data_IF_095323253392
#
_entry.id   IF_095323253392
#
_cell.length_a   1.000
_cell.length_b   1.000
_cell.length_c   1.000
_cell.angle_alpha   90.00
_cell.angle_beta   90.00
_cell.angle_gamma   90.00
#
_symmetry.space_group_name_H-M   'P 1'
#
loop_
_entity.id
_entity.type
_entity.pdbx_description
1 polymer ?
2 non-polymer ?
#
# COMPACT_ATOMS: atom_id res chain seq x y z
N UNK A 6 -7.39 -18.65 -12.06
CA UNK A 6 -7.19 -17.21 -11.82
C UNK A 6 -6.75 -16.93 -10.39
N UNK A 7 -6.36 -17.97 -9.66
CA UNK A 7 -5.82 -17.80 -8.31
C UNK A 7 -4.32 -17.62 -8.39
N UNK A 8 -3.81 -16.56 -7.75
CA UNK A 8 -2.39 -16.22 -7.84
C UNK A 8 -1.48 -17.32 -7.29
N UNK A 9 -2.03 -18.14 -6.40
CA UNK A 9 -1.24 -19.16 -5.71
C UNK A 9 -0.71 -20.24 -6.64
N UNK A 10 -1.51 -20.70 -7.61
CA UNK A 10 -0.97 -21.64 -8.57
C UNK A 10 -0.65 -20.87 -9.84
N UNK A 11 0.63 -20.54 -9.97
CA UNK A 11 1.16 -19.87 -11.16
C UNK A 11 1.85 -20.85 -12.08
N UNK A 12 2.07 -22.07 -11.59
CA UNK A 12 2.79 -23.08 -12.35
C UNK A 12 1.81 -23.92 -13.16
N UNK A 13 0.54 -23.53 -13.13
CA UNK A 13 -0.50 -24.21 -13.87
C UNK A 13 -1.27 -23.22 -14.73
N UNK A 14 -1.67 -23.67 -15.92
CA UNK A 14 -2.44 -22.84 -16.84
C UNK A 14 -3.89 -22.71 -16.36
N UNK A 15 -4.43 -21.49 -16.40
CA UNK A 15 -5.79 -21.20 -15.94
C UNK A 15 -6.85 -21.96 -16.73
N UNK A 16 -6.64 -22.14 -18.02
CA UNK A 16 -7.63 -22.80 -18.87
C UNK A 16 -7.51 -24.32 -18.87
N UNK A 17 -6.38 -24.83 -19.35
CA UNK A 17 -6.20 -26.27 -19.48
C UNK A 17 -5.97 -27.00 -18.16
N UNK A 18 -5.79 -26.23 -17.09
CA UNK A 18 -5.69 -26.74 -15.72
C UNK A 18 -4.39 -27.53 -15.46
N UNK A 19 -3.71 -27.93 -16.53
CA UNK A 19 -2.48 -28.71 -16.40
C UNK A 19 -1.25 -27.82 -16.19
N UNK A 20 -0.28 -28.34 -15.44
CA UNK A 20 0.95 -27.59 -15.17
C UNK A 20 1.78 -27.41 -16.44
N UNK A 21 2.58 -26.34 -16.46
CA UNK A 21 3.38 -26.00 -17.63
C UNK A 21 4.56 -26.93 -17.84
N UNK A 22 4.91 -27.17 -19.10
CA UNK A 22 6.13 -27.91 -19.45
C UNK A 22 6.92 -27.19 -20.54
N UNK A 23 8.16 -27.63 -20.76
CA UNK A 23 9.08 -26.88 -21.62
C UNK A 23 8.89 -27.09 -23.13
N UNK A 24 8.21 -28.16 -23.51
CA UNK A 24 8.09 -28.51 -24.93
C UNK A 24 6.74 -28.14 -25.56
N UNK A 25 5.67 -28.74 -25.06
CA UNK A 25 4.35 -28.59 -25.67
C UNK A 25 3.46 -27.60 -24.95
N UNK A 26 3.17 -27.84 -23.68
CA UNK A 26 2.29 -26.95 -22.96
C UNK A 26 3.23 -25.89 -22.37
N UNK A 27 3.27 -24.75 -23.04
CA UNK A 27 4.29 -23.72 -22.83
C UNK A 27 3.72 -22.44 -22.26
N UNK A 28 4.25 -21.99 -21.11
CA UNK A 28 3.72 -20.75 -20.52
C UNK A 28 3.93 -19.57 -21.45
N UNK A 29 2.85 -18.85 -21.76
CA UNK A 29 2.98 -17.63 -22.55
C UNK A 29 2.21 -16.52 -21.84
N UNK A 30 2.94 -15.50 -21.41
CA UNK A 30 2.35 -14.36 -20.73
C UNK A 30 1.85 -13.36 -21.74
N UNK A 31 0.64 -12.86 -21.51
CA UNK A 31 0.04 -11.88 -22.40
C UNK A 31 0.17 -10.50 -21.76
N UNK A 32 -0.33 -9.48 -22.47
CA UNK A 32 -0.20 -8.11 -22.01
C UNK A 32 -1.04 -7.80 -20.78
N UNK A 33 -2.11 -8.56 -20.60
CA UNK A 33 -3.07 -8.30 -19.54
C UNK A 33 -2.67 -8.89 -18.18
N UNK A 34 -1.56 -9.62 -18.15
CA UNK A 34 -1.06 -10.15 -16.90
C UNK A 34 -1.42 -11.60 -16.66
N UNK A 35 -1.95 -12.26 -17.70
CA UNK A 35 -2.30 -13.66 -17.61
C UNK A 35 -1.31 -14.51 -18.40
N UNK A 36 -1.02 -15.71 -17.88
CA UNK A 36 -0.14 -16.64 -18.56
C UNK A 36 -0.90 -17.89 -18.94
N UNK A 37 -1.10 -18.09 -20.24
CA UNK A 37 -1.84 -19.25 -20.71
C UNK A 37 -0.89 -20.17 -21.49
N UNK A 38 -1.14 -21.47 -21.43
CA UNK A 38 -0.27 -22.43 -22.10
C UNK A 38 -0.44 -22.39 -23.61
N UNK A 39 0.67 -22.62 -24.33
CA UNK A 39 0.72 -22.49 -25.79
C UNK A 39 -0.33 -23.33 -26.52
N UNK A 40 -0.43 -24.60 -26.14
CA UNK A 40 -1.40 -25.53 -26.73
C UNK A 40 -2.78 -24.90 -26.73
N UNK A 41 -3.14 -24.31 -25.59
CA UNK A 41 -4.42 -23.62 -25.45
C UNK A 41 -4.53 -22.38 -26.33
N UNK A 42 -3.42 -21.67 -26.52
CA UNK A 42 -3.43 -20.50 -27.39
C UNK A 42 -3.73 -20.91 -28.82
N UNK A 43 -3.09 -21.98 -29.28
CA UNK A 43 -3.40 -22.56 -30.57
C UNK A 43 -4.86 -23.01 -30.62
N UNK A 44 -5.33 -23.62 -29.54
CA UNK A 44 -6.67 -24.21 -29.54
C UNK A 44 -7.79 -23.16 -29.47
N UNK A 45 -7.47 -21.96 -29.01
CA UNK A 45 -8.49 -20.94 -28.77
C UNK A 45 -9.24 -20.52 -30.04
N UNK A 46 -8.50 -20.22 -31.10
CA UNK A 46 -9.06 -19.79 -32.37
C UNK A 46 -9.95 -18.55 -32.23
N UNK A 47 -9.68 -17.76 -31.21
CA UNK A 47 -10.41 -16.53 -30.97
C UNK A 47 -9.43 -15.39 -30.74
N UNK A 48 -9.87 -14.17 -31.02
CA UNK A 48 -9.00 -13.00 -30.94
C UNK A 48 -8.48 -12.75 -29.52
N UNK A 49 -9.40 -12.52 -28.58
CA UNK A 49 -9.03 -11.99 -27.27
C UNK A 49 -8.85 -13.04 -26.17
N UNK A 50 -8.46 -12.58 -24.99
CA UNK A 50 -8.31 -13.46 -23.83
C UNK A 50 -9.65 -13.65 -23.15
N UNK A 51 -10.08 -14.92 -22.97
CA UNK A 51 -11.38 -15.25 -22.41
C UNK A 51 -11.62 -14.61 -21.04
N UNK A 52 -10.55 -14.46 -20.26
CA UNK A 52 -10.68 -13.86 -18.94
C UNK A 52 -11.05 -12.37 -18.99
N UNK A 53 -10.23 -11.53 -19.63
CA UNK A 53 -10.56 -10.10 -19.77
C UNK A 53 -11.04 -9.56 -21.13
N UNK A 54 -11.06 -10.38 -22.17
CA UNK A 54 -11.41 -9.94 -23.52
C UNK A 54 -10.52 -8.83 -24.10
N UNK A 55 -9.21 -8.95 -23.94
CA UNK A 55 -8.28 -7.98 -24.50
C UNK A 55 -7.64 -8.50 -25.79
N UNK A 56 -7.45 -7.62 -26.77
CA UNK A 56 -6.89 -8.05 -28.05
C UNK A 56 -5.39 -8.37 -27.87
N UNK A 57 -4.76 -8.86 -28.93
CA UNK A 57 -3.44 -9.49 -28.77
C UNK A 57 -2.39 -8.87 -29.70
N UNK A 58 -1.14 -9.32 -29.60
CA UNK A 58 -0.07 -8.80 -30.44
C UNK A 58 -0.06 -9.54 -31.78
N UNK A 59 0.62 -10.69 -31.86
CA UNK A 59 0.31 -11.71 -32.86
C UNK A 59 0.59 -13.14 -32.39
N UNK A 60 -0.45 -13.95 -32.23
CA UNK A 60 -0.36 -15.39 -31.98
C UNK A 60 0.63 -15.84 -30.89
N UNK A 61 1.23 -17.01 -31.10
CA UNK A 61 2.35 -17.49 -30.29
C UNK A 61 3.62 -17.08 -31.00
N UNK A 62 3.45 -16.69 -32.26
CA UNK A 62 4.57 -16.48 -33.18
C UNK A 62 5.57 -15.47 -32.65
N UNK A 63 5.07 -14.30 -32.27
CA UNK A 63 5.94 -13.21 -31.81
C UNK A 63 6.06 -13.12 -30.28
N UNK A 64 5.42 -14.06 -29.58
CA UNK A 64 5.44 -14.05 -28.12
C UNK A 64 6.39 -15.10 -27.54
N UNK A 65 7.42 -14.63 -26.81
CA UNK A 65 8.35 -15.52 -26.11
C UNK A 65 7.69 -16.19 -24.91
N UNK A 66 8.26 -17.31 -24.49
CA UNK A 66 7.73 -18.09 -23.36
C UNK A 66 8.41 -17.68 -22.06
N UNK A 67 7.68 -17.75 -20.95
CA UNK A 67 8.28 -17.38 -19.67
C UNK A 67 9.27 -18.47 -19.26
N UNK A 68 10.53 -18.10 -19.17
CA UNK A 68 11.58 -18.99 -18.70
C UNK A 68 11.56 -18.97 -17.17
N UNK A 69 11.24 -17.79 -16.64
CA UNK A 69 11.15 -17.57 -15.20
C UNK A 69 10.20 -18.56 -14.55
N UNK A 70 9.12 -18.90 -15.25
CA UNK A 70 8.18 -19.89 -14.75
C UNK A 70 8.71 -21.32 -14.97
N UNK A 71 9.29 -21.57 -16.13
CA UNK A 71 9.75 -22.91 -16.48
C UNK A 71 10.89 -23.41 -15.60
N UNK A 72 11.62 -22.48 -14.98
CA UNK A 72 12.69 -22.87 -14.05
C UNK A 72 12.13 -23.55 -12.81
N UNK A 73 10.90 -23.20 -12.44
CA UNK A 73 10.25 -23.73 -11.25
C UNK A 73 9.66 -25.10 -11.50
N UNK A 74 9.62 -25.50 -12.77
CA UNK A 74 9.12 -26.81 -13.16
C UNK A 74 10.28 -27.78 -13.37
N UNK A 75 11.12 -27.48 -14.34
CA UNK A 75 12.28 -28.30 -14.64
C UNK A 75 13.29 -27.59 -15.52
N UNK A 86 14.77 -8.60 -31.09
CA UNK A 86 15.69 -8.00 -32.05
C UNK A 86 14.93 -7.06 -32.99
N UNK A 87 13.83 -6.52 -32.51
CA UNK A 87 12.97 -5.65 -33.32
C UNK A 87 13.51 -4.23 -33.56
N UNK A 88 13.81 -3.53 -32.46
CA UNK A 88 14.20 -2.11 -32.53
C UNK A 88 15.70 -1.80 -32.53
N UNK A 89 16.54 -2.83 -32.62
CA UNK A 89 17.98 -2.63 -32.63
C UNK A 89 18.73 -3.14 -31.40
N UNK A 90 20.05 -3.16 -31.52
CA UNK A 90 20.95 -3.82 -30.56
C UNK A 90 20.87 -3.30 -29.12
N UNK A 91 20.90 -1.98 -28.95
CA UNK A 91 20.87 -1.38 -27.62
C UNK A 91 19.60 -1.74 -26.84
N UNK A 92 18.45 -1.50 -27.46
CA UNK A 92 17.16 -1.77 -26.83
C UNK A 92 16.98 -3.24 -26.46
N UNK A 93 17.49 -4.14 -27.31
CA UNK A 93 17.38 -5.56 -27.04
C UNK A 93 18.39 -6.03 -26.00
N UNK A 94 19.47 -5.28 -25.85
CA UNK A 94 20.40 -5.50 -24.75
C UNK A 94 19.67 -5.21 -23.45
N UNK A 95 18.98 -4.05 -23.43
CA UNK A 95 18.13 -3.69 -22.29
C UNK A 95 17.09 -4.77 -21.99
N UNK A 96 16.42 -5.24 -23.04
CA UNK A 96 15.42 -6.29 -22.92
C UNK A 96 15.97 -7.57 -22.28
N UNK A 97 17.09 -8.05 -22.82
CA UNK A 97 17.72 -9.26 -22.29
C UNK A 97 18.08 -9.10 -20.83
N UNK A 98 18.67 -7.96 -20.48
CA UNK A 98 19.03 -7.71 -19.08
C UNK A 98 17.82 -7.75 -18.15
N UNK A 99 16.74 -7.08 -18.56
CA UNK A 99 15.50 -7.06 -17.79
C UNK A 99 14.92 -8.48 -17.58
N UNK A 100 14.80 -9.20 -18.68
CA UNK A 100 14.36 -10.59 -18.69
C UNK A 100 15.17 -11.42 -17.67
N UNK A 101 16.49 -11.28 -17.74
CA UNK A 101 17.39 -11.93 -16.80
C UNK A 101 17.06 -11.59 -15.35
N UNK A 102 16.76 -10.32 -15.11
CA UNK A 102 16.37 -9.87 -13.76
C UNK A 102 15.13 -10.61 -13.24
N UNK A 103 14.06 -10.58 -14.03
CA UNK A 103 12.83 -11.29 -13.64
C UNK A 103 13.10 -12.77 -13.33
N UNK A 104 13.87 -13.40 -14.20
CA UNK A 104 14.26 -14.80 -13.99
C UNK A 104 14.98 -15.00 -12.66
N UNK A 105 15.90 -14.09 -12.34
CA UNK A 105 16.66 -14.18 -11.09
C UNK A 105 15.77 -14.01 -9.86
N UNK A 106 14.75 -13.16 -9.97
CA UNK A 106 13.79 -13.02 -8.87
C UNK A 106 12.95 -14.26 -8.67
N UNK A 107 12.53 -14.87 -9.78
CA UNK A 107 11.59 -15.99 -9.73
C UNK A 107 12.05 -17.19 -8.88
N UNK A 108 13.36 -17.28 -8.63
CA UNK A 108 13.92 -18.39 -7.89
C UNK A 108 13.57 -18.35 -6.40
N UNK A 109 12.98 -17.25 -5.96
CA UNK A 109 12.53 -17.11 -4.58
C UNK A 109 11.16 -17.76 -4.40
N UNK A 110 10.59 -18.23 -5.49
CA UNK A 110 9.26 -18.84 -5.48
C UNK A 110 9.30 -20.36 -5.41
N UNK A 111 10.50 -20.93 -5.42
CA UNK A 111 10.64 -22.39 -5.34
C UNK A 111 10.10 -23.02 -4.05
N UNK A 112 10.48 -22.48 -2.87
CA UNK A 112 9.88 -23.06 -1.66
C UNK A 112 8.41 -22.69 -1.52
N UNK A 128 11.18 -18.05 1.20
CA UNK A 128 11.92 -17.18 2.10
C UNK A 128 11.20 -15.85 2.31
N UNK A 129 10.72 -15.27 1.22
CA UNK A 129 9.97 -14.02 1.27
C UNK A 129 8.61 -14.21 1.92
N UNK A 130 8.06 -13.13 2.47
CA UNK A 130 6.72 -13.18 3.05
C UNK A 130 5.68 -13.36 1.94
N UNK A 131 4.51 -13.87 2.32
CA UNK A 131 3.41 -14.08 1.37
C UNK A 131 2.99 -12.82 0.57
N UNK A 132 2.75 -11.69 1.25
CA UNK A 132 2.33 -10.51 0.48
C UNK A 132 3.42 -10.00 -0.48
N UNK A 133 4.68 -10.30 -0.16
CA UNK A 133 5.79 -9.94 -1.02
C UNK A 133 5.79 -10.78 -2.28
N UNK A 134 5.74 -12.10 -2.09
CA UNK A 134 5.79 -13.04 -3.19
C UNK A 134 4.55 -12.95 -4.08
N UNK A 135 3.46 -12.41 -3.55
CA UNK A 135 2.29 -12.14 -4.39
C UNK A 135 2.68 -11.13 -5.47
N UNK A 136 3.33 -10.04 -5.06
CA UNK A 136 3.78 -9.01 -5.98
C UNK A 136 4.88 -9.53 -6.90
N UNK A 137 5.69 -10.46 -6.41
CA UNK A 137 6.69 -11.11 -7.26
C UNK A 137 6.00 -11.89 -8.40
N UNK A 138 5.01 -12.69 -8.03
CA UNK A 138 4.21 -13.43 -9.00
C UNK A 138 3.59 -12.48 -10.03
N UNK A 139 3.12 -11.34 -9.55
CA UNK A 139 2.60 -10.31 -10.47
C UNK A 139 3.68 -9.84 -11.44
N UNK A 140 4.91 -9.73 -10.95
CA UNK A 140 6.02 -9.31 -11.81
C UNK A 140 6.36 -10.34 -12.88
N UNK A 141 6.33 -11.62 -12.52
CA UNK A 141 6.69 -12.68 -13.47
C UNK A 141 5.73 -12.79 -14.66
N UNK A 142 4.47 -12.43 -14.45
CA UNK A 142 3.44 -12.61 -15.48
C UNK A 142 3.43 -11.48 -16.50
N UNK A 143 4.36 -10.54 -16.37
CA UNK A 143 4.45 -9.42 -17.29
C UNK A 143 5.18 -9.79 -18.59
N UNK A 144 4.50 -9.61 -19.72
CA UNK A 144 5.12 -9.85 -21.01
C UNK A 144 5.86 -8.60 -21.45
N UNK A 145 7.18 -8.72 -21.62
CA UNK A 145 8.02 -7.54 -21.80
C UNK A 145 8.18 -7.11 -23.26
N UNK A 146 7.52 -7.81 -24.17
CA UNK A 146 7.57 -7.44 -25.59
C UNK A 146 6.40 -6.54 -25.98
N UNK A 147 5.57 -6.19 -25.00
CA UNK A 147 4.42 -5.32 -25.25
C UNK A 147 4.41 -4.11 -24.33
N UNK A 148 3.74 -3.05 -24.77
CA UNK A 148 3.63 -1.82 -23.99
C UNK A 148 2.86 -2.08 -22.69
N UNK A 149 1.69 -2.70 -22.81
CA UNK A 149 0.85 -3.06 -21.68
C UNK A 149 1.66 -3.82 -20.62
N UNK A 150 2.36 -4.86 -21.08
CA UNK A 150 3.15 -5.70 -20.20
C UNK A 150 4.27 -4.95 -19.53
N UNK A 151 4.85 -3.98 -20.22
CA UNK A 151 5.94 -3.19 -19.66
C UNK A 151 5.42 -2.25 -18.57
N UNK A 152 4.29 -1.59 -18.84
CA UNK A 152 3.64 -0.75 -17.85
C UNK A 152 3.33 -1.56 -16.58
N UNK A 153 2.76 -2.74 -16.79
CA UNK A 153 2.48 -3.65 -15.68
C UNK A 153 3.75 -4.03 -14.92
N UNK A 154 4.85 -4.22 -15.65
CA UNK A 154 6.13 -4.54 -15.06
C UNK A 154 6.63 -3.41 -14.16
N UNK A 155 6.44 -2.18 -14.61
CA UNK A 155 6.84 -1.02 -13.82
C UNK A 155 5.99 -0.89 -12.55
N UNK A 156 4.68 -1.06 -12.68
CA UNK A 156 3.80 -0.98 -11.52
C UNK A 156 4.13 -2.05 -10.48
N UNK A 157 4.35 -3.28 -10.95
CA UNK A 157 4.73 -4.39 -10.08
C UNK A 157 6.08 -4.11 -9.41
N UNK A 158 6.98 -3.51 -10.16
CA UNK A 158 8.29 -3.12 -9.64
C UNK A 158 8.14 -2.15 -8.47
N UNK A 159 7.39 -1.09 -8.70
CA UNK A 159 7.14 -0.08 -7.67
C UNK A 159 6.49 -0.69 -6.44
N UNK A 160 5.51 -1.55 -6.65
CA UNK A 160 4.83 -2.23 -5.54
C UNK A 160 5.79 -3.07 -4.71
N UNK A 161 6.66 -3.81 -5.41
CA UNK A 161 7.68 -4.62 -4.75
C UNK A 161 8.63 -3.77 -3.92
N UNK A 162 9.06 -2.64 -4.48
CA UNK A 162 9.94 -1.73 -3.77
C UNK A 162 9.29 -1.18 -2.51
N UNK A 163 8.08 -0.66 -2.66
CA UNK A 163 7.33 -0.07 -1.55
C UNK A 163 7.13 -1.08 -0.43
N UNK A 164 6.70 -2.29 -0.81
CA UNK A 164 6.49 -3.36 0.16
C UNK A 164 7.79 -3.71 0.88
N UNK A 165 8.90 -3.70 0.15
CA UNK A 165 10.20 -3.98 0.76
C UNK A 165 10.54 -2.93 1.81
N UNK A 166 10.31 -1.66 1.47
CA UNK A 166 10.54 -0.57 2.42
C UNK A 166 9.70 -0.75 3.69
N UNK A 167 8.40 -0.98 3.51
CA UNK A 167 7.54 -1.13 4.69
C UNK A 167 7.84 -2.41 5.48
N UNK A 168 8.52 -3.38 4.86
CA UNK A 168 8.99 -4.55 5.61
C UNK A 168 10.31 -4.31 6.32
N UNK A 169 11.09 -3.35 5.84
CA UNK A 169 12.34 -2.97 6.51
C UNK A 169 12.06 -2.06 7.69
N UNK A 170 10.99 -1.27 7.58
CA UNK A 170 10.58 -0.38 8.66
C UNK A 170 10.08 -1.16 9.88
N UNK A 171 9.32 -2.22 9.63
CA UNK A 171 8.77 -3.04 10.70
C UNK A 171 9.85 -3.77 11.52
N UNK A 172 11.01 -3.98 10.91
CA UNK A 172 12.13 -4.61 11.59
C UNK A 172 12.73 -3.67 12.62
N UNK A 173 12.73 -2.38 12.30
CA UNK A 173 13.29 -1.36 13.19
C UNK A 173 12.22 -0.76 14.10
N UNK A 174 11.01 -1.30 14.01
CA UNK A 174 9.88 -0.78 14.77
C UNK A 174 9.52 -1.71 15.93
N UNK A 175 9.51 -1.16 17.14
CA UNK A 175 9.15 -1.92 18.33
C UNK A 175 7.65 -2.17 18.41
N UNK A 176 7.23 -3.43 18.26
CA UNK A 176 5.82 -3.83 18.27
C UNK A 176 5.17 -3.79 19.66
N UNK A 177 5.97 -3.98 20.71
CA UNK A 177 5.43 -4.06 22.06
C UNK A 177 4.86 -2.73 22.55
N UNK A 178 5.66 -1.67 22.41
CA UNK A 178 5.27 -0.33 22.85
C UNK A 178 4.64 0.54 21.75
N UNK A 179 4.34 -0.07 20.61
CA UNK A 179 3.77 0.64 19.46
C UNK A 179 2.57 1.54 19.80
N UNK A 180 1.60 0.98 20.51
CA UNK A 180 0.41 1.72 20.94
C UNK A 180 0.79 2.95 21.75
N UNK A 181 1.72 2.75 22.68
CA UNK A 181 2.23 3.83 23.52
C UNK A 181 2.76 4.99 22.69
N UNK A 182 3.58 4.67 21.69
CA UNK A 182 4.12 5.69 20.79
C UNK A 182 3.04 6.41 19.98
N UNK A 183 2.06 5.64 19.51
CA UNK A 183 0.92 6.22 18.78
C UNK A 183 0.20 7.28 19.62
N UNK A 184 -0.23 6.88 20.81
CA UNK A 184 -0.96 7.80 21.68
C UNK A 184 -0.10 8.98 22.12
N UNK A 185 1.20 8.76 22.25
CA UNK A 185 2.13 9.84 22.55
C UNK A 185 2.09 10.88 21.44
N UNK A 186 2.13 10.38 20.20
CA UNK A 186 2.06 11.25 19.02
C UNK A 186 0.74 12.03 18.99
N UNK A 187 -0.34 11.36 19.36
CA UNK A 187 -1.65 12.02 19.39
C UNK A 187 -1.72 13.13 20.43
N UNK A 188 -1.25 12.84 21.65
CA UNK A 188 -1.26 13.81 22.73
C UNK A 188 -0.35 15.01 22.43
N UNK A 189 0.72 14.76 21.70
CA UNK A 189 1.67 15.82 21.39
C UNK A 189 1.13 16.84 20.38
N UNK A 190 0.03 16.49 19.71
CA UNK A 190 -0.62 17.39 18.77
C UNK A 190 -1.79 18.16 19.38
N UNK A 191 -2.01 17.95 20.67
CA UNK A 191 -3.10 18.60 21.38
C UNK A 191 -4.41 17.84 21.24
N UNK A 192 -4.33 16.64 20.69
CA UNK A 192 -5.52 15.80 20.53
C UNK A 192 -5.57 14.74 21.62
N UNK A 193 -6.66 13.97 21.64
CA UNK A 193 -6.80 12.89 22.61
C UNK A 193 -7.75 11.80 22.11
N UNK A 194 -7.47 10.56 22.52
CA UNK A 194 -8.38 9.44 22.26
C UNK A 194 -8.75 8.83 23.59
N UNK A 195 -10.05 8.75 23.87
CA UNK A 195 -10.51 8.37 25.21
C UNK A 195 -10.81 6.88 25.33
N UNK A 196 -10.64 6.15 24.24
CA UNK A 196 -11.00 4.75 24.20
C UNK A 196 -12.21 4.52 23.31
N UNK A 197 -12.35 3.28 22.80
CA UNK A 197 -13.34 2.88 21.80
C UNK A 197 -14.79 3.27 22.13
N UNK A 198 -15.23 3.04 23.36
CA UNK A 198 -16.60 3.38 23.75
C UNK A 198 -16.77 4.87 24.07
N UNK A 199 -15.85 5.39 24.88
CA UNK A 199 -15.91 6.76 25.38
C UNK A 199 -15.89 7.75 24.23
N UNK A 200 -15.06 7.47 23.22
CA UNK A 200 -14.91 8.33 22.06
C UNK A 200 -16.17 8.33 21.20
N UNK A 201 -16.81 7.17 21.09
CA UNK A 201 -18.08 7.06 20.37
C UNK A 201 -19.12 7.93 21.05
N UNK A 202 -19.15 7.85 22.38
CA UNK A 202 -20.05 8.67 23.19
C UNK A 202 -19.84 10.16 22.90
N UNK A 203 -18.60 10.61 23.08
CA UNK A 203 -18.26 12.02 22.87
C UNK A 203 -18.60 12.49 21.46
N UNK A 204 -18.26 11.68 20.46
CA UNK A 204 -18.51 12.03 19.07
C UNK A 204 -20.00 12.11 18.76
N UNK A 205 -20.79 11.26 19.40
CA UNK A 205 -22.24 11.31 19.19
C UNK A 205 -22.88 12.50 19.90
N UNK A 206 -22.25 12.96 20.99
CA UNK A 206 -22.70 14.18 21.64
C UNK A 206 -22.38 15.41 20.79
N UNK A 207 -21.15 15.46 20.29
CA UNK A 207 -20.74 16.52 19.38
C UNK A 207 -21.67 16.57 18.17
N UNK A 208 -21.92 15.40 17.61
CA UNK A 208 -22.82 15.27 16.46
C UNK A 208 -24.21 15.77 16.83
N UNK A 209 -24.68 15.41 18.02
CA UNK A 209 -26.00 15.84 18.49
C UNK A 209 -26.11 17.35 18.50
N UNK A 210 -25.10 18.01 19.05
CA UNK A 210 -25.11 19.47 19.12
C UNK A 210 -25.03 20.11 17.72
N UNK A 211 -24.18 19.55 16.86
CA UNK A 211 -23.88 20.18 15.57
C UNK A 211 -24.59 19.67 14.31
N UNK A 212 -25.43 18.64 14.44
CA UNK A 212 -26.02 18.00 13.25
C UNK A 212 -27.02 18.86 12.49
N UNK A 213 -27.61 19.85 13.17
CA UNK A 213 -28.60 20.71 12.53
C UNK A 213 -27.96 21.95 11.89
N UNK A 214 -26.67 22.13 12.12
CA UNK A 214 -25.95 23.25 11.53
C UNK A 214 -25.64 24.38 12.49
N UNK A 215 -25.88 24.15 13.77
CA UNK A 215 -25.60 25.15 14.81
C UNK A 215 -24.13 25.52 14.82
N UNK A 216 -23.84 26.76 15.20
CA UNK A 216 -22.46 27.23 15.29
C UNK A 216 -22.10 27.50 16.74
N UNK A 217 -21.27 26.63 17.30
CA UNK A 217 -20.87 26.75 18.71
C UNK A 217 -19.40 27.09 18.81
N UNK A 218 -19.05 27.85 19.85
CA UNK A 218 -17.66 28.14 20.11
C UNK A 218 -17.02 26.92 20.80
N UNK A 219 -15.75 27.05 21.16
CA UNK A 219 -15.05 25.98 21.83
C UNK A 219 -15.70 25.65 23.17
N UNK A 220 -15.79 26.66 24.03
CA UNK A 220 -16.26 26.46 25.39
C UNK A 220 -17.70 25.96 25.46
N UNK A 221 -18.52 26.40 24.53
CA UNK A 221 -19.93 26.02 24.53
C UNK A 221 -20.08 24.56 24.14
N UNK A 222 -19.36 24.15 23.10
CA UNK A 222 -19.39 22.77 22.66
C UNK A 222 -18.87 21.84 23.76
N UNK A 223 -17.73 22.21 24.33
CA UNK A 223 -17.14 21.43 25.42
C UNK A 223 -18.11 21.29 26.59
N UNK A 224 -18.72 22.40 27.00
CA UNK A 224 -19.69 22.39 28.09
C UNK A 224 -20.92 21.54 27.77
N UNK A 225 -21.36 21.57 26.52
CA UNK A 225 -22.50 20.78 26.09
C UNK A 225 -22.19 19.29 26.20
N UNK A 226 -20.99 18.90 25.79
CA UNK A 226 -20.61 17.48 25.79
C UNK A 226 -20.31 16.95 27.20
N UNK A 227 -19.54 17.71 27.97
CA UNK A 227 -19.13 17.31 29.32
C UNK A 227 -20.30 16.86 30.20
N UNK A 228 -21.36 17.66 30.25
CA UNK A 228 -22.49 17.40 31.13
C UNK A 228 -23.30 16.17 30.77
N UNK A 229 -23.21 15.75 29.50
CA UNK A 229 -24.02 14.63 29.03
C UNK A 229 -23.29 13.30 29.16
N UNK A 230 -22.03 13.34 29.59
CA UNK A 230 -21.24 12.13 29.72
C UNK A 230 -21.79 11.27 30.86
N UNK A 231 -22.19 10.05 30.54
CA UNK A 231 -22.67 9.13 31.56
C UNK A 231 -21.47 8.76 32.42
N UNK A 232 -21.60 8.90 33.75
CA UNK A 232 -20.38 8.74 34.55
C UNK A 232 -19.76 7.33 34.46
N UNK A 233 -18.48 7.29 34.09
CA UNK A 233 -17.63 6.09 34.14
C UNK A 233 -16.62 6.56 35.16
N UNK A 234 -15.65 5.75 35.56
CA UNK A 234 -14.69 6.36 36.48
C UNK A 234 -13.72 7.40 35.95
N UNK A 235 -12.85 7.07 34.98
CA UNK A 235 -12.00 8.23 34.68
C UNK A 235 -12.65 9.18 33.65
N UNK A 236 -13.61 9.93 34.19
CA UNK A 236 -14.40 10.90 33.45
C UNK A 236 -13.52 11.93 32.76
N UNK A 237 -13.82 12.17 31.49
CA UNK A 237 -13.12 13.17 30.72
C UNK A 237 -13.48 14.55 31.25
N UNK A 238 -12.48 15.38 31.46
CA UNK A 238 -12.71 16.75 31.92
C UNK A 238 -12.99 17.64 30.71
N UNK A 239 -13.15 18.93 30.97
CA UNK A 239 -13.40 19.88 29.90
C UNK A 239 -12.23 19.93 28.92
N UNK A 240 -11.03 19.83 29.47
CA UNK A 240 -9.81 19.89 28.67
C UNK A 240 -9.67 18.71 27.70
N UNK A 241 -9.95 17.50 28.18
CA UNK A 241 -9.86 16.29 27.36
C UNK A 241 -10.82 16.34 26.18
N UNK A 242 -12.07 16.66 26.46
CA UNK A 242 -13.08 16.81 25.42
C UNK A 242 -12.68 17.92 24.45
N UNK A 243 -12.10 18.98 24.99
CA UNK A 243 -11.55 20.04 24.16
C UNK A 243 -10.52 19.48 23.19
N UNK A 244 -9.73 18.52 23.66
CA UNK A 244 -8.70 17.89 22.84
C UNK A 244 -9.31 17.01 21.75
N UNK A 245 -10.38 16.29 22.08
CA UNK A 245 -11.11 15.50 21.08
C UNK A 245 -11.64 16.44 19.98
N UNK A 246 -12.22 17.56 20.41
CA UNK A 246 -12.72 18.56 19.48
C UNK A 246 -11.57 19.09 18.61
N UNK A 247 -10.41 19.25 19.21
CA UNK A 247 -9.21 19.65 18.47
C UNK A 247 -8.89 18.64 17.39
N UNK A 248 -9.06 17.36 17.72
CA UNK A 248 -8.84 16.29 16.76
C UNK A 248 -9.81 16.41 15.58
N UNK A 249 -11.06 16.77 15.87
CA UNK A 249 -12.03 16.97 14.80
C UNK A 249 -11.71 18.22 13.96
N UNK A 250 -11.05 19.19 14.58
CA UNK A 250 -10.68 20.43 13.89
C UNK A 250 -9.50 20.21 12.96
N UNK A 251 -8.57 19.33 13.35
CA UNK A 251 -7.43 19.00 12.52
C UNK A 251 -7.84 18.20 11.29
N UNK A 252 -8.97 17.50 11.39
CA UNK A 252 -9.46 16.67 10.31
C UNK A 252 -10.28 17.49 9.32
N UNK A 253 -10.37 18.79 9.57
CA UNK A 253 -11.08 19.73 8.71
C UNK A 253 -12.57 19.40 8.59
N UNK A 254 -13.20 19.11 9.71
CA UNK A 254 -14.64 18.85 9.73
C UNK A 254 -15.41 20.15 9.93
N UNK A 255 -14.70 21.19 10.32
CA UNK A 255 -15.36 22.42 10.71
C UNK A 255 -15.34 23.52 9.66
N UNK A 256 -16.47 24.18 9.51
CA UNK A 256 -16.55 25.47 8.88
C UNK A 256 -16.36 26.44 10.04
N UNK A 257 -15.25 27.16 10.04
CA UNK A 257 -14.90 28.01 11.17
C UNK A 257 -15.06 29.47 10.78
N UNK A 258 -15.76 30.26 11.58
CA UNK A 258 -16.00 31.66 11.27
C UNK A 258 -15.81 32.54 12.51
N UNK A 259 -15.49 33.82 12.31
CA UNK A 259 -15.40 34.74 13.43
C UNK A 259 -15.92 36.14 13.08
N UNK A 260 -16.79 36.65 13.94
CA UNK A 260 -17.38 37.98 13.77
C UNK A 260 -16.69 39.07 14.59
N UNK A 261 -15.59 38.71 15.25
CA UNK A 261 -14.85 39.60 16.16
C UNK A 261 -15.60 39.84 17.46
N UNK A 264 -15.05 35.41 19.71
CA UNK A 264 -15.25 33.97 19.77
C UNK A 264 -15.28 33.35 18.37
N UNK A 265 -14.60 32.23 18.21
CA UNK A 265 -14.59 31.51 16.94
C UNK A 265 -15.67 30.44 16.95
N UNK A 266 -16.55 30.49 15.96
CA UNK A 266 -17.65 29.53 15.86
C UNK A 266 -17.34 28.43 14.85
N UNK A 267 -17.74 27.20 15.21
CA UNK A 267 -17.45 26.01 14.42
C UNK A 267 -18.76 25.34 14.01
N UNK A 268 -18.89 25.01 12.73
CA UNK A 268 -20.08 24.30 12.25
C UNK A 268 -19.64 23.00 11.58
N UNK A 269 -20.50 22.01 11.62
CA UNK A 269 -20.21 20.74 10.97
C UNK A 269 -20.66 20.84 9.52
N UNK A 270 -19.75 20.59 8.59
CA UNK A 270 -20.04 20.61 7.17
C UNK A 270 -21.13 19.58 6.84
N UNK A 271 -21.93 19.88 5.83
CA UNK A 271 -23.11 19.07 5.49
C UNK A 271 -22.80 17.59 5.31
N UNK A 272 -21.60 17.28 4.82
CA UNK A 272 -21.22 15.90 4.57
C UNK A 272 -20.78 15.17 5.84
N UNK A 273 -20.45 15.93 6.86
CA UNK A 273 -19.96 15.37 8.13
C UNK A 273 -21.01 15.23 9.24
N UNK A 274 -22.26 15.55 8.93
CA UNK A 274 -23.32 15.58 9.93
C UNK A 274 -23.92 14.21 10.22
N UNK A 275 -23.34 13.17 9.62
CA UNK A 275 -23.69 11.79 9.91
C UNK A 275 -22.58 11.19 10.76
N UNK A 276 -22.91 10.26 11.65
CA UNK A 276 -21.92 9.62 12.49
C UNK A 276 -20.95 8.80 11.66
N UNK A 277 -21.47 8.11 10.64
CA UNK A 277 -20.61 7.30 9.78
C UNK A 277 -19.50 8.15 9.18
N UNK A 278 -19.88 9.22 8.48
CA UNK A 278 -18.93 10.15 7.87
C UNK A 278 -17.95 10.79 8.85
N UNK A 279 -18.50 11.41 9.90
CA UNK A 279 -17.70 12.09 10.90
C UNK A 279 -16.68 11.13 11.52
N UNK A 280 -17.12 9.92 11.85
CA UNK A 280 -16.22 8.93 12.41
C UNK A 280 -15.17 8.53 11.39
N UNK A 281 -15.55 8.41 10.12
CA UNK A 281 -14.58 8.11 9.07
C UNK A 281 -13.45 9.14 9.06
N UNK A 282 -13.83 10.42 9.10
CA UNK A 282 -12.86 11.51 9.09
C UNK A 282 -11.97 11.50 10.34
N UNK A 283 -12.59 11.21 11.47
CA UNK A 283 -11.89 11.07 12.75
C UNK A 283 -10.78 10.01 12.67
N UNK A 284 -11.19 8.80 12.30
CA UNK A 284 -10.27 7.68 12.16
C UNK A 284 -9.14 8.02 11.21
N UNK A 285 -9.51 8.55 10.04
CA UNK A 285 -8.51 8.93 9.04
C UNK A 285 -7.48 9.90 9.61
N UNK A 286 -7.95 10.87 10.40
CA UNK A 286 -7.05 11.84 11.01
C UNK A 286 -6.04 11.17 11.95
N UNK A 287 -6.53 10.26 12.80
CA UNK A 287 -5.62 9.54 13.68
C UNK A 287 -4.59 8.72 12.89
N UNK A 288 -5.04 8.09 11.81
CA UNK A 288 -4.13 7.35 10.94
C UNK A 288 -3.04 8.27 10.38
N UNK A 289 -3.43 9.45 9.93
CA UNK A 289 -2.47 10.45 9.45
C UNK A 289 -1.46 10.82 10.51
N UNK A 290 -1.93 10.93 11.76
CA UNK A 290 -1.03 11.18 12.88
C UNK A 290 0.00 10.05 12.97
N UNK A 291 -0.47 8.82 12.79
CA UNK A 291 0.45 7.68 12.83
C UNK A 291 1.46 7.73 11.68
N UNK A 292 1.04 8.23 10.52
CA UNK A 292 1.93 8.32 9.37
C UNK A 292 3.01 9.40 9.55
N UNK A 293 2.61 10.58 10.02
CA UNK A 293 3.55 11.68 10.23
C UNK A 293 4.63 11.31 11.25
N UNK A 294 4.27 10.47 12.21
CA UNK A 294 5.19 10.02 13.25
C UNK A 294 5.95 8.79 12.80
N UNK A 295 5.55 8.24 11.66
CA UNK A 295 6.22 7.07 11.09
C UNK A 295 5.90 5.74 11.73
N UNK A 296 4.61 5.47 11.95
CA UNK A 296 4.18 4.16 12.45
C UNK A 296 3.37 3.42 11.40
N UNK A 297 3.86 2.26 10.98
CA UNK A 297 3.12 1.41 10.06
C UNK A 297 2.25 0.48 10.87
N UNK A 298 0.95 0.65 10.77
CA UNK A 298 0.00 -0.12 11.58
C UNK A 298 -1.04 -0.82 10.72
N UNK A 299 -1.17 -2.13 10.92
CA UNK A 299 -2.08 -2.95 10.13
C UNK A 299 -3.54 -2.65 10.46
N UNK A 300 -4.43 -2.78 9.46
CA UNK A 300 -5.86 -2.51 9.61
C UNK A 300 -6.55 -3.28 10.75
N UNK A 301 -6.11 -4.51 11.01
CA UNK A 301 -6.66 -5.28 12.14
C UNK A 301 -6.29 -4.61 13.47
N UNK A 302 -5.04 -4.15 13.54
CA UNK A 302 -4.56 -3.43 14.72
C UNK A 302 -5.30 -2.11 14.89
N UNK A 303 -5.61 -1.45 13.78
CA UNK A 303 -6.37 -0.21 13.82
C UNK A 303 -7.80 -0.44 14.33
N UNK A 304 -8.44 -1.47 13.78
CA UNK A 304 -9.79 -1.85 14.20
C UNK A 304 -9.80 -2.14 15.70
N UNK A 305 -8.77 -2.82 16.17
CA UNK A 305 -8.64 -3.13 17.59
C UNK A 305 -8.43 -1.89 18.47
N UNK A 306 -7.49 -1.04 18.08
CA UNK A 306 -7.17 0.16 18.84
C UNK A 306 -8.36 1.12 18.92
N UNK A 307 -8.89 1.46 17.75
CA UNK A 307 -10.01 2.41 17.66
C UNK A 307 -11.36 1.82 18.12
N UNK A 308 -11.77 0.70 17.53
CA UNK A 308 -13.08 0.12 17.85
C UNK A 308 -13.13 -0.99 18.91
N UNK A 309 -12.00 -1.59 19.27
CA UNK A 309 -11.99 -2.71 20.20
C UNK A 309 -12.33 -4.06 19.59
N UNK A 310 -12.89 -4.04 18.39
CA UNK A 310 -13.29 -5.28 17.70
C UNK A 310 -12.71 -5.39 16.29
N UNK A 311 -13.04 -6.48 15.61
CA UNK A 311 -12.56 -6.73 14.25
C UNK A 311 -13.55 -6.38 13.14
N UNK A 312 -14.69 -5.81 13.51
CA UNK A 312 -15.75 -5.51 12.54
C UNK A 312 -15.36 -4.45 11.50
N UNK A 313 -14.46 -3.57 11.88
CA UNK A 313 -14.09 -2.42 11.06
C UNK A 313 -12.83 -2.58 10.21
N UNK A 314 -12.28 -3.79 10.18
CA UNK A 314 -11.05 -4.08 9.45
C UNK A 314 -11.09 -3.59 8.00
N UNK A 315 -12.19 -3.86 7.31
CA UNK A 315 -12.35 -3.43 5.92
C UNK A 315 -12.50 -1.91 5.83
N UNK A 316 -13.17 -1.34 6.82
CA UNK A 316 -13.35 0.11 6.93
C UNK A 316 -11.99 0.80 7.03
N UNK A 317 -11.19 0.37 8.01
CA UNK A 317 -9.84 0.89 8.18
C UNK A 317 -8.98 0.65 6.95
N UNK A 318 -9.20 -0.48 6.29
CA UNK A 318 -8.49 -0.79 5.05
C UNK A 318 -8.76 0.29 4.01
N UNK A 319 -10.05 0.56 3.78
CA UNK A 319 -10.46 1.60 2.84
C UNK A 319 -9.87 2.96 3.21
N UNK A 320 -9.84 3.25 4.51
CA UNK A 320 -9.28 4.51 4.99
C UNK A 320 -7.79 4.65 4.67
N UNK A 321 -7.01 3.62 4.99
CA UNK A 321 -5.57 3.65 4.74
C UNK A 321 -5.25 3.71 3.25
N UNK A 322 -5.97 2.93 2.45
CA UNK A 322 -5.79 2.95 1.00
C UNK A 322 -6.10 4.32 0.40
N UNK A 323 -7.20 4.92 0.85
CA UNK A 323 -7.62 6.23 0.38
C UNK A 323 -6.58 7.30 0.72
N UNK A 324 -5.78 7.02 1.75
CA UNK A 324 -4.78 7.97 2.23
C UNK A 324 -3.45 7.85 1.50
N UNK A 325 -3.36 6.94 0.53
CA UNK A 325 -2.08 6.69 -0.12
C UNK A 325 -1.88 7.54 -1.36
N UNK A 326 -0.96 8.50 -1.25
CA UNK A 326 -0.54 9.32 -2.37
C UNK A 326 0.68 8.68 -3.03
N UNK A 327 0.92 8.96 -4.32
CA UNK A 327 2.10 8.42 -5.00
C UNK A 327 3.40 8.92 -4.39
N UNK A 328 3.33 10.03 -3.65
CA UNK A 328 4.52 10.60 -3.03
C UNK A 328 4.83 9.94 -1.69
N UNK A 329 3.94 9.04 -1.27
CA UNK A 329 4.08 8.36 0.02
C UNK A 329 5.20 7.31 0.01
N UNK A 330 5.54 6.81 -1.17
CA UNK A 330 6.64 5.85 -1.32
C UNK A 330 7.96 6.56 -0.96
N UNK A 331 8.23 7.68 -1.63
CA UNK A 331 9.44 8.46 -1.36
C UNK A 331 9.54 8.84 0.11
N UNK A 332 8.41 9.25 0.67
CA UNK A 332 8.25 9.58 2.09
C UNK A 332 8.70 8.42 2.97
N UNK A 333 8.21 7.23 2.63
CA UNK A 333 8.55 6.00 3.34
C UNK A 333 10.05 5.71 3.29
N UNK A 334 10.64 5.90 2.11
CA UNK A 334 12.09 5.73 1.95
C UNK A 334 12.85 6.65 2.90
N UNK A 335 12.43 7.91 2.95
CA UNK A 335 13.03 8.88 3.85
C UNK A 335 12.93 8.45 5.32
N UNK A 336 11.73 8.04 5.73
CA UNK A 336 11.48 7.52 7.09
C UNK A 336 12.41 6.35 7.44
N UNK A 337 12.49 5.39 6.53
CA UNK A 337 13.42 4.29 6.64
C UNK A 337 14.84 4.80 6.88
N UNK A 338 15.26 5.80 6.10
CA UNK A 338 16.59 6.39 6.27
C UNK A 338 16.75 6.97 7.67
N UNK A 339 15.68 7.55 8.22
CA UNK A 339 15.73 8.10 9.57
C UNK A 339 16.00 7.02 10.62
N UNK A 340 15.17 5.97 10.60
CA UNK A 340 15.35 4.85 11.53
C UNK A 340 16.74 4.22 11.37
N UNK A 341 17.20 4.20 10.12
CA UNK A 341 18.49 3.64 9.74
C UNK A 341 19.62 4.55 10.21
N UNK A 342 19.30 5.80 10.46
CA UNK A 342 20.26 6.75 11.01
C UNK A 342 20.34 6.57 12.53
N UNK A 343 19.23 6.13 13.13
CA UNK A 343 19.25 5.87 14.58
C UNK A 343 20.18 4.72 15.01
N UNK A 344 20.06 3.57 14.36
CA UNK A 344 20.75 2.35 14.79
C UNK A 344 22.19 2.27 14.29
N UNK A 345 22.62 3.31 13.60
CA UNK A 345 23.81 3.21 12.78
C UNK A 345 23.36 2.33 11.63
N UNK A 346 24.29 1.62 11.00
CA UNK A 346 23.91 0.74 9.92
C UNK A 346 24.69 -0.57 9.88
N UNK A 347 24.31 -1.52 10.75
CA UNK A 347 24.85 -2.88 10.74
C UNK A 347 24.80 -3.55 9.36
N UNK A 348 23.73 -3.34 8.60
CA UNK A 348 23.54 -4.01 7.30
C UNK A 348 23.98 -3.21 6.08
N UNK A 349 24.40 -1.96 6.29
CA UNK A 349 24.76 -1.06 5.18
C UNK A 349 23.64 -0.97 4.13
N UNK A 350 22.43 -0.73 4.61
CA UNK A 350 21.26 -0.70 3.72
C UNK A 350 21.21 0.58 2.88
N UNK A 351 22.04 1.56 3.25
CA UNK A 351 22.08 2.81 2.51
C UNK A 351 22.53 2.62 1.07
N UNK A 352 23.18 1.49 0.80
CA UNK A 352 23.59 1.15 -0.56
C UNK A 352 22.39 0.99 -1.48
N UNK A 353 21.22 0.76 -0.88
CA UNK A 353 19.99 0.57 -1.64
C UNK A 353 19.32 1.91 -1.93
N UNK A 354 19.81 2.96 -1.28
CA UNK A 354 19.21 4.29 -1.40
C UNK A 354 19.01 4.79 -2.84
N UNK A 355 20.04 4.68 -3.72
CA UNK A 355 19.80 5.13 -5.09
C UNK A 355 18.85 4.22 -5.85
N UNK A 356 18.73 2.96 -5.43
CA UNK A 356 17.81 2.03 -6.08
C UNK A 356 16.37 2.30 -5.66
N UNK A 357 16.18 2.61 -4.38
CA UNK A 357 14.85 2.90 -3.85
C UNK A 357 14.31 4.22 -4.40
N UNK A 358 15.18 5.20 -4.56
CA UNK A 358 14.79 6.50 -5.08
C UNK A 358 14.32 6.39 -6.54
N UNK A 359 14.93 5.48 -7.28
CA UNK A 359 14.55 5.26 -8.68
C UNK A 359 13.19 4.58 -8.77
N UNK A 360 12.96 3.64 -7.86
CA UNK A 360 11.70 2.92 -7.82
C UNK A 360 10.54 3.82 -7.41
N UNK A 361 10.84 4.84 -6.61
CA UNK A 361 9.83 5.77 -6.13
C UNK A 361 9.54 6.87 -7.14
N UNK A 362 10.41 6.97 -8.15
CA UNK A 362 10.32 8.05 -9.13
C UNK A 362 9.47 7.72 -10.36
N UNK A 363 8.84 6.54 -10.37
CA UNK A 363 8.01 6.14 -11.50
C UNK A 363 6.53 6.39 -11.24
N UNK A 364 5.85 6.98 -12.23
CA UNK A 364 4.43 7.35 -12.08
C UNK A 364 3.51 6.13 -12.05
N UNK A 365 2.85 5.92 -10.90
CA UNK A 365 1.85 4.86 -10.74
C UNK A 365 0.55 5.20 -11.48
N UNK A 366 0.35 6.48 -11.74
CA UNK A 366 -0.88 6.95 -12.37
C UNK A 366 -1.04 6.40 -13.78
N UNK A 367 -2.29 6.25 -14.23
CA UNK A 367 -2.57 5.88 -15.63
C UNK A 367 -2.10 6.96 -16.59
N UNK A 368 -1.86 8.16 -16.06
CA UNK A 368 -1.34 9.27 -16.84
C UNK A 368 0.13 9.07 -17.19
N UNK A 369 0.72 8.02 -16.62
CA UNK A 369 2.13 7.70 -16.86
C UNK A 369 2.37 7.28 -18.30
N UNK A 370 3.40 7.89 -18.93
CA UNK A 370 3.84 7.43 -20.24
C UNK A 370 4.42 6.03 -20.11
N UNK A 371 4.33 5.22 -21.18
CA UNK A 371 4.95 3.90 -21.16
C UNK A 371 6.46 4.04 -20.98
N UNK A 372 7.08 3.12 -20.23
CA UNK A 372 8.51 3.21 -19.94
C UNK A 372 9.35 2.98 -21.19
N UNK A 373 10.48 3.67 -21.30
CA UNK A 373 11.42 3.38 -22.37
C UNK A 373 12.20 2.13 -21.97
N UNK A 374 13.06 1.66 -22.86
CA UNK A 374 13.78 0.42 -22.59
C UNK A 374 14.81 0.58 -21.46
N UNK A 375 15.49 1.71 -21.45
CA UNK A 375 16.48 1.99 -20.42
C UNK A 375 15.80 2.10 -19.06
N UNK A 376 14.62 2.72 -19.05
CA UNK A 376 13.83 2.86 -17.82
C UNK A 376 13.40 1.50 -17.30
N UNK A 377 12.97 0.62 -18.20
CA UNK A 377 12.57 -0.73 -17.83
C UNK A 377 13.74 -1.49 -17.22
N UNK A 378 14.88 -1.48 -17.90
CA UNK A 378 16.08 -2.15 -17.39
C UNK A 378 16.46 -1.63 -16.00
N UNK A 379 16.67 -0.31 -15.89
CA UNK A 379 17.05 0.30 -14.63
C UNK A 379 16.07 -0.03 -13.51
N UNK A 380 14.79 -0.02 -13.83
CA UNK A 380 13.75 -0.36 -12.87
C UNK A 380 13.91 -1.77 -12.34
N UNK A 381 13.99 -2.74 -13.25
CA UNK A 381 14.09 -4.14 -12.84
C UNK A 381 15.41 -4.46 -12.10
N UNK A 382 16.50 -3.84 -12.54
CA UNK A 382 17.78 -3.96 -11.85
C UNK A 382 17.65 -3.47 -10.41
N UNK A 383 17.05 -2.30 -10.27
CA UNK A 383 16.77 -1.72 -8.96
C UNK A 383 15.99 -2.70 -8.10
N UNK A 384 14.95 -3.28 -8.69
CA UNK A 384 14.12 -4.25 -7.98
C UNK A 384 14.90 -5.45 -7.46
N UNK A 385 15.69 -6.09 -8.32
CA UNK A 385 16.46 -7.25 -7.87
C UNK A 385 17.45 -6.90 -6.76
N UNK A 386 18.14 -5.77 -6.93
CA UNK A 386 19.07 -5.31 -5.91
C UNK A 386 18.36 -5.15 -4.55
N UNK A 387 17.23 -4.46 -4.59
CA UNK A 387 16.46 -4.20 -3.38
C UNK A 387 15.95 -5.47 -2.69
N UNK A 388 15.28 -6.33 -3.44
CA UNK A 388 14.74 -7.58 -2.89
C UNK A 388 15.83 -8.46 -2.28
N UNK A 389 16.91 -8.65 -3.05
CA UNK A 389 18.06 -9.39 -2.55
C UNK A 389 18.54 -8.78 -1.23
N UNK A 390 18.63 -7.45 -1.20
CA UNK A 390 19.01 -6.75 0.01
C UNK A 390 18.13 -7.07 1.20
N UNK A 391 16.82 -7.11 0.95
CA UNK A 391 15.84 -7.43 1.98
C UNK A 391 16.09 -8.82 2.56
N UNK A 392 16.21 -9.81 1.68
CA UNK A 392 16.47 -11.18 2.13
C UNK A 392 17.75 -11.26 2.95
N UNK A 393 18.82 -10.65 2.44
CA UNK A 393 20.10 -10.61 3.14
C UNK A 393 19.97 -10.02 4.54
N UNK A 394 19.22 -8.93 4.66
CA UNK A 394 19.01 -8.32 5.96
C UNK A 394 18.31 -9.28 6.91
N UNK A 395 17.20 -9.87 6.45
CA UNK A 395 16.44 -10.79 7.31
C UNK A 395 17.29 -11.95 7.80
N UNK A 396 18.08 -12.54 6.90
CA UNK A 396 18.89 -13.69 7.29
C UNK A 396 20.11 -13.37 8.15
N UNK A 397 20.92 -12.40 7.72
CA UNK A 397 22.18 -12.10 8.41
C UNK A 397 22.13 -11.07 9.54
N UNK A 398 21.07 -10.28 9.61
CA UNK A 398 20.97 -9.24 10.64
C UNK A 398 19.60 -9.21 11.31
N UNK A 399 19.56 -9.55 12.59
CA UNK A 399 18.30 -9.59 13.34
C UNK A 399 18.54 -9.68 14.83
X LIG B 1 -6.15 -11.90 -19.50
X LIG C 1 -4.22 -24.57 -21.50
#
# INVERSE_FOLDING_TARGET
>A
MPVQAPQWTDFLSCPICTQTFDETIRKPISLGCGHTVCKMCLNKLHRKACPFDQTTINTDIELLPVNSALLQLVGAQIPEQQPITLCSGVEDTKHYEEAKKCVEELALYLKPLSSARGVGLNSTTQSVLSRPMQRKLVTLVHCQLVEEEGRIRAMRAARSLGERTVTELILQHQNPQQLSSNLWAAVRARGCQFLGPARQEEALKLVLLALEDGSALSRKVLVLFVVQRLEPRFPQASKTSIGHVVQLLYRASCFKVTKRDEDSSLMQLKEEFRTYEALRREHDSQIVQIAMEAGLRIAPDQWSSLLYGDQSHKSHMQSIIDKLQTPASFAQSVQELTIALQRTGDPANLNRLRPHLELLANIDPSPDAPPPTWEQLENGLVAVRTVVHGLVDYIQNHSKKGADQQQPPQHSKYKTYMCRDMKQRGGCPRGASCTFAHSQEELEKFRKMNKRLVPRRPLSASLGQLNEVGLPSAPILSDESAVD
>B hetero
1 ZN ZN
>C hetero
1 ZN ZN
#
